data_IF_566362704824
#
_entry.id   IF_566362704824
#
_cell.length_a   1.000
_cell.length_b   1.000
_cell.length_c   1.000
_cell.angle_alpha   90.00
_cell.angle_beta   90.00
_cell.angle_gamma   90.00
#
_symmetry.space_group_name_H-M   'P 1'
#
loop_
_entity.id
_entity.type
_entity.pdbx_description
1 polymer ?
#
# COMPACT_ATOMS: atom_id res chain seq x y z
N UNK A 1 2.17 -20.67 20.14
CA UNK A 1 2.69 -20.09 19.03
C UNK A 1 1.53 -19.77 18.53
N UNK A 2 1.47 -18.40 18.19
CA UNK A 2 0.13 -18.24 17.51
C UNK A 2 0.67 -18.01 15.88
N UNK A 3 -0.57 -18.53 15.26
CA UNK A 3 0.09 -18.85 13.87
C UNK A 3 -0.19 -17.32 13.17
N UNK A 4 0.83 -16.68 12.45
CA UNK A 4 0.75 -15.45 11.68
C UNK A 4 0.17 -16.20 10.28
N UNK A 5 -0.80 -15.28 10.05
CA UNK A 5 -1.71 -16.18 8.92
C UNK A 5 -1.34 -15.48 7.55
N UNK A 6 -0.13 -15.40 7.10
CA UNK A 6 0.25 -14.76 5.76
C UNK A 6 -0.72 -14.97 4.85
N UNK A 7 -1.85 -14.23 4.10
CA UNK A 7 -2.51 -14.36 3.19
C UNK A 7 -1.42 -13.34 2.17
N UNK A 8 -0.97 -14.20 1.48
CA UNK A 8 -0.18 -13.88 0.09
C UNK A 8 -1.06 -14.03 -1.09
N UNK A 9 -1.82 -13.61 -1.63
CA UNK A 9 -2.44 -13.65 -2.79
C UNK A 9 -1.16 -13.74 -3.97
N UNK A 10 -0.22 -14.89 -4.15
CA UNK A 10 0.94 -15.13 -4.84
C UNK A 10 -0.30 -16.37 -5.75
N UNK A 11 -1.14 -15.33 -6.94
CA UNK A 11 -1.78 -16.59 -8.12
C UNK A 11 -0.59 -17.58 -8.80
N UNK A 12 0.23 -18.35 -8.10
CA UNK A 12 0.83 -19.42 -8.84
C UNK A 12 1.29 -20.27 -7.80
N UNK A 13 0.62 -21.85 -7.81
CA UNK A 13 0.89 -22.50 -7.19
C UNK A 13 -0.12 -23.38 -6.14
N UNK A 14 -0.84 -24.67 -6.76
CA UNK A 14 -1.59 -25.77 -6.14
C UNK A 14 -2.81 -25.53 -5.52
N UNK A 15 -4.29 -24.79 -6.28
CA UNK A 15 -5.43 -25.39 -6.03
C UNK A 15 -5.62 -26.76 -6.25
N UNK A 16 -6.38 -27.27 -5.45
CA UNK A 16 -6.84 -28.78 -5.50
C UNK A 16 -7.77 -28.76 -6.95
N UNK A 17 -7.47 -30.01 -7.22
CA UNK A 17 -7.65 -30.55 -8.99
C UNK A 17 -9.70 -30.87 -9.29
N UNK A 18 -10.59 -29.79 -8.78
CA UNK A 18 -11.80 -29.81 -9.00
C UNK A 18 -12.16 -29.07 -10.11
N UNK A 19 -11.30 -28.12 -10.27
CA UNK A 19 -11.68 -27.33 -11.79
C UNK A 19 -10.85 -28.10 -13.00
N UNK A 20 -11.53 -28.35 -14.31
CA UNK A 20 -10.73 -28.65 -15.28
C UNK A 20 -10.09 -27.96 -16.09
N UNK A 21 -8.83 -27.57 -16.32
CA UNK A 21 -8.05 -27.37 -17.30
C UNK A 21 -8.30 -26.40 -18.29
N UNK A 22 -9.61 -26.68 -18.82
CA UNK A 22 -10.74 -25.60 -19.48
C UNK A 22 -11.12 -24.20 -18.74
N UNK A 23 -11.21 -24.61 -17.86
CA UNK A 23 -11.41 -23.11 -16.78
C UNK A 23 -10.41 -22.44 -16.64
N UNK A 24 -9.57 -22.93 -15.67
CA UNK A 24 -8.22 -22.30 -15.93
C UNK A 24 -7.69 -21.83 -16.87
N UNK A 25 -7.40 -22.35 -17.99
CA UNK A 25 -6.70 -21.53 -19.38
C UNK A 25 -7.86 -20.30 -19.51
N UNK A 26 -9.63 -20.40 -19.90
CA UNK A 26 -10.36 -19.50 -19.74
C UNK A 26 -10.12 -18.34 -18.51
N UNK A 27 -10.01 -18.74 -17.71
CA UNK A 27 -10.07 -17.20 -16.76
C UNK A 27 -8.28 -16.71 -17.01
N UNK A 28 -7.41 -17.67 -17.46
CA UNK A 28 -5.98 -16.54 -17.88
C UNK A 28 -5.68 -15.79 -18.63
N UNK A 29 -7.10 -16.74 -19.88
CA UNK A 29 -7.21 -15.60 -20.67
C UNK A 29 -7.65 -14.57 -21.16
N UNK A 30 -9.21 -14.17 -20.06
CA UNK A 30 -9.81 -13.31 -19.33
C UNK A 30 -8.86 -12.24 -18.92
N UNK A 31 -8.08 -12.85 -17.89
CA UNK A 31 -7.24 -12.02 -17.09
C UNK A 31 -6.03 -11.50 -18.12
N UNK A 32 -5.50 -11.78 -19.24
CA UNK A 32 -4.53 -11.52 -20.00
C UNK A 32 -5.73 -10.25 -20.99
N UNK A 33 -6.44 -10.35 -21.43
CA UNK A 33 -7.61 -9.70 -22.03
C UNK A 33 -7.98 -8.40 -21.56
N UNK A 34 -7.76 -8.18 -19.99
CA UNK A 34 -8.33 -7.10 -19.61
C UNK A 34 -6.77 -6.72 -18.50
N UNK A 35 -5.86 -7.23 -18.63
CA UNK A 35 -4.13 -6.38 -18.66
C UNK A 35 -3.77 -5.77 -19.77
N UNK A 36 -4.46 -6.74 -21.07
CA UNK A 36 -3.87 -6.18 -22.23
C UNK A 36 -4.90 -4.60 -22.74
N UNK A 37 -6.10 -4.59 -21.95
CA UNK A 37 -6.83 -3.43 -22.12
C UNK A 37 -6.05 -2.54 -21.26
N UNK A 38 -6.23 -2.60 -19.88
CA UNK A 38 -5.25 -1.74 -19.23
C UNK A 38 -4.28 -0.93 -19.35
N UNK A 39 -3.31 -1.85 -20.38
CA UNK A 39 -1.85 -1.37 -20.46
C UNK A 39 -2.32 -0.77 -21.67
N UNK A 40 -3.38 -1.15 -22.74
CA UNK A 40 -3.57 0.01 -24.12
C UNK A 40 -4.56 0.95 -23.49
N UNK A 41 -4.59 1.31 -22.47
CA UNK A 41 -5.26 2.46 -21.91
C UNK A 41 -4.66 3.44 -21.41
N UNK A 42 -3.33 2.79 -20.94
CA UNK A 42 -2.35 4.14 -20.17
C UNK A 42 -1.58 4.94 -21.40
N UNK A 43 -1.91 6.29 -21.22
CA UNK A 43 -1.38 7.06 -21.47
C UNK A 43 -0.02 7.18 -22.01
N UNK A 44 0.62 7.32 -23.27
CA UNK A 44 1.67 7.58 -23.77
C UNK A 44 2.46 8.51 -22.86
N UNK A 45 3.90 8.00 -22.83
CA UNK A 45 5.02 8.43 -21.63
C UNK A 45 4.80 9.02 -20.46
N UNK A 46 3.29 8.26 -20.19
CA UNK A 46 2.90 8.23 -18.70
C UNK A 46 4.13 8.13 -17.50
N UNK A 47 4.95 7.28 -17.33
CA UNK A 47 5.53 7.04 -16.69
C UNK A 47 7.53 7.35 -16.78
N UNK A 48 7.54 7.99 -18.00
CA UNK A 48 8.76 8.42 -18.12
C UNK A 48 8.21 10.51 -17.68
N UNK A 49 7.06 10.93 -17.40
CA UNK A 49 7.01 11.88 -16.80
C UNK A 49 7.32 11.56 -15.91
N UNK A 50 6.67 11.01 -15.05
CA UNK A 50 6.38 10.11 -13.37
C UNK A 50 7.98 10.73 -13.41
N UNK A 51 8.89 9.18 -14.03
CA UNK A 51 10.47 9.49 -14.06
C UNK A 51 11.15 10.70 -13.81
N UNK A 52 10.82 11.05 -14.67
CA UNK A 52 11.63 12.60 -14.86
C UNK A 52 11.14 13.35 -13.45
N UNK A 53 9.66 13.82 -13.31
CA UNK A 53 9.79 14.63 -12.65
C UNK A 53 10.02 14.15 -10.71
N UNK A 54 9.97 12.82 -10.79
CA UNK A 54 11.16 12.39 -9.27
C UNK A 54 12.54 12.65 -9.13
N UNK A 55 13.12 12.65 -10.38
CA UNK A 55 14.40 12.86 -10.88
C UNK A 55 14.90 14.01 -10.36
N UNK A 56 13.86 15.04 -10.92
CA UNK A 56 14.60 16.46 -10.94
C UNK A 56 13.95 17.06 -8.94
N UNK A 57 13.21 15.98 -8.93
CA UNK A 57 12.69 16.42 -7.48
C UNK A 57 13.72 16.13 -6.42
N UNK A 58 14.38 15.13 -6.78
CA UNK A 58 16.16 14.52 -6.30
C UNK A 58 16.68 15.49 -6.12
N UNK A 59 17.35 16.65 -7.24
CA UNK A 59 17.73 17.53 -7.63
C UNK A 59 17.49 19.07 -7.25
N UNK A 60 16.45 19.04 -6.31
CA UNK A 60 15.91 20.14 -5.70
C UNK A 60 14.74 21.06 -6.68
N UNK A 61 14.24 20.44 -7.82
CA UNK A 61 13.04 20.79 -8.45
C UNK A 61 11.90 20.09 -8.53
N UNK A 62 11.00 20.26 -7.08
CA UNK A 62 9.50 19.75 -6.94
C UNK A 62 8.71 20.08 -7.45
N UNK A 63 8.84 21.15 -8.40
CA UNK A 63 7.28 21.55 -9.04
C UNK A 63 6.67 20.36 -9.64
N UNK A 64 7.48 20.15 -10.60
CA UNK A 64 6.85 18.69 -11.53
C UNK A 64 6.42 17.61 -10.70
N UNK A 65 6.65 17.04 -9.70
CA UNK A 65 6.34 16.22 -8.67
C UNK A 65 4.99 16.78 -7.87
N UNK A 66 5.03 18.16 -7.56
CA UNK A 66 3.94 18.50 -6.76
C UNK A 66 2.81 18.73 -7.49
N UNK A 67 3.18 18.76 -8.77
CA UNK A 67 2.03 19.26 -9.98
C UNK A 67 1.17 17.68 -10.64
N UNK A 68 1.73 16.46 -9.92
CA UNK A 68 1.56 15.03 -10.69
C UNK A 68 0.36 14.45 -9.29
N UNK A 69 1.49 15.02 -8.28
CA UNK A 69 0.59 14.80 -6.77
C UNK A 69 -0.67 15.64 -6.94
N UNK A 70 -0.67 16.66 -6.80
CA UNK A 70 -2.15 17.51 -7.28
C UNK A 70 -3.20 16.91 -7.97
N UNK A 71 -2.72 16.47 -9.24
CA UNK A 71 -3.58 15.92 -10.14
C UNK A 71 -4.29 14.94 -10.05
N UNK A 72 -3.50 13.66 -8.80
CA UNK A 72 -4.07 12.09 -8.40
C UNK A 72 -4.63 12.64 -7.38
N UNK A 73 -4.69 13.38 -6.44
CA UNK A 73 -5.22 14.13 -4.86
C UNK A 73 -6.12 14.12 -4.96
N UNK A 74 -7.64 13.13 -5.69
CA UNK A 74 -8.92 13.86 -5.53
C UNK A 74 -9.69 13.08 -5.01
N UNK A 75 -10.27 13.87 -4.21
CA UNK A 75 -11.50 13.36 -2.97
C UNK A 75 -12.43 12.18 -4.00
N UNK A 76 -12.69 11.24 -3.53
CA UNK A 76 -13.32 10.63 -3.63
C UNK A 76 -14.94 10.60 -2.76
N UNK A 77 -15.95 10.56 -3.29
CA UNK A 77 -17.27 10.98 -2.32
C UNK A 77 -17.46 9.71 -1.61
N UNK A 78 -18.26 10.25 -0.24
CA UNK A 78 -18.57 9.27 0.45
C UNK A 78 -19.47 8.54 0.48
N UNK A 79 -19.81 7.66 0.66
CA UNK A 79 -21.28 6.54 0.49
C UNK A 79 -21.95 6.93 1.87
N UNK A 80 -23.17 6.55 1.98
CA UNK A 80 -24.11 6.86 2.99
C UNK A 80 -24.24 6.12 4.29
N UNK A 81 -23.62 4.53 4.26
CA UNK A 81 -23.40 3.70 5.01
C UNK A 81 -22.06 3.68 5.67
N UNK A 82 -21.12 4.77 5.43
CA UNK A 82 -19.77 4.68 5.92
C UNK A 82 -19.62 6.27 6.35
N UNK A 83 -19.18 6.37 7.68
CA UNK A 83 -18.81 7.19 8.45
C UNK A 83 -17.21 7.81 8.09
N UNK A 84 -16.90 9.36 7.72
CA UNK A 84 -15.43 9.25 7.65
C UNK A 84 -14.91 10.65 8.45
N UNK A 85 -13.67 10.50 9.38
CA UNK A 85 -13.57 11.96 10.32
C UNK A 85 -12.23 11.76 10.13
N UNK A 86 -11.06 13.52 9.99
CA UNK A 86 -9.89 13.29 10.14
C UNK A 86 -10.21 13.39 11.32
N UNK A 87 -8.88 12.38 12.00
CA UNK A 87 -8.74 12.49 13.46
C UNK A 87 -7.04 13.37 13.24
N UNK A 88 -6.49 13.87 12.20
CA UNK A 88 -5.06 14.69 12.17
C UNK A 88 -5.18 15.21 11.04
N UNK A 89 -4.97 16.08 10.21
CA UNK A 89 -4.89 16.40 8.72
C UNK A 89 -4.05 15.11 8.01
N UNK A 90 -3.47 14.46 8.93
CA UNK A 90 -2.38 13.01 8.30
C UNK A 90 -3.61 11.32 8.58
N UNK A 91 -4.60 11.63 8.93
CA UNK A 91 -5.53 10.20 9.82
C UNK A 91 -6.37 10.69 9.15
N UNK A 92 -6.80 9.80 8.10
CA UNK A 92 -8.39 9.67 8.16
C UNK A 92 -9.32 8.08 8.86
N UNK A 93 -10.17 8.23 9.93
CA UNK A 93 -11.30 7.13 10.04
C UNK A 93 -12.05 6.85 9.16
N UNK A 94 -11.98 5.67 9.03
CA UNK A 94 -13.59 5.24 8.57
C UNK A 94 -14.39 4.03 9.33
N UNK A 95 -15.34 4.32 9.68
CA UNK A 95 -16.30 3.81 10.61
C UNK A 95 -17.47 3.35 9.34
N UNK A 96 -18.00 2.00 9.95
CA UNK A 96 -19.18 1.34 9.00
C UNK A 96 -20.43 2.03 10.19
N UNK A 97 -21.53 3.02 9.33
CA UNK A 97 -22.76 3.15 9.92
C UNK A 97 -23.54 2.06 11.18
N UNK A 98 -23.43 0.84 9.97
CA UNK A 98 -24.36 -0.31 10.78
C UNK A 98 -23.07 -1.13 10.87
N UNK A 99 -23.18 -1.78 12.79
CA UNK A 99 -22.02 -2.26 13.08
C UNK A 99 -22.83 -3.64 13.67
N UNK A 100 -22.12 -4.75 13.09
CA UNK A 100 -23.05 -6.35 13.46
C UNK A 100 -22.38 -6.47 14.57
N UNK A 101 -21.25 -6.07 15.01
CA UNK A 101 -20.42 -6.94 15.89
C UNK A 101 -19.52 -5.46 17.03
N UNK A 102 -19.49 -5.80 18.14
CA UNK A 102 -18.23 -5.14 18.54
C UNK A 102 -17.56 -6.20 19.73
N UNK A 103 -16.37 -5.56 20.20
CA UNK A 103 -15.52 -4.56 18.77
C UNK A 103 -15.53 -5.04 17.41
N UNK A 104 -15.22 -4.02 16.76
CA UNK A 104 -14.69 -4.34 15.85
C UNK A 104 -13.23 -4.20 14.91
N UNK A 105 -12.62 -4.92 14.17
CA UNK A 105 -11.69 -5.07 13.88
C UNK A 105 -10.99 -4.28 13.15
N UNK A 106 -9.68 -3.24 13.13
CA UNK A 106 -9.35 -2.02 13.14
C UNK A 106 -7.99 -2.08 11.99
N UNK A 107 -8.27 -1.47 10.83
CA UNK A 107 -7.08 -1.57 10.14
C UNK A 107 -6.68 -0.44 9.50
N UNK A 108 -5.16 -0.24 9.88
CA UNK A 108 -4.63 0.78 9.42
C UNK A 108 -4.23 0.29 7.83
N UNK A 109 -4.57 1.28 7.27
CA UNK A 109 -3.88 1.63 5.48
C UNK A 109 -3.09 2.60 5.18
N UNK A 110 -2.28 1.78 4.82
CA UNK A 110 -1.35 2.62 4.32
C UNK A 110 -1.06 2.45 2.44
N UNK A 111 -1.55 3.56 1.97
CA UNK A 111 -1.36 3.90 0.56
C UNK A 111 -0.13 3.13 -0.46
N UNK A 112 -0.12 2.82 -1.56
CA UNK A 112 0.81 2.57 -2.48
C UNK A 112 1.47 4.05 -3.49
N UNK A 113 1.79 3.90 -4.44
CA UNK A 113 2.61 4.87 -5.31
C UNK A 113 4.36 4.93 -4.75
N UNK A 114 4.94 3.71 -4.68
CA UNK A 114 5.84 4.27 -4.90
C UNK A 114 7.32 5.06 -3.88
N UNK A 115 6.19 5.31 -2.38
CA UNK A 115 6.34 6.68 -1.54
C UNK A 115 6.56 7.42 -2.02
N UNK A 116 6.45 8.24 -3.15
CA UNK A 116 6.75 9.37 -3.78
C UNK A 116 5.24 10.24 -4.00
N UNK A 117 4.32 8.75 -4.33
CA UNK A 117 2.99 9.22 -4.87
C UNK A 117 2.32 8.92 -3.46
N UNK A 118 0.54 9.08 -4.32
CA UNK A 118 -0.42 8.82 -3.30
C UNK A 118 -0.86 9.77 -2.29
N UNK A 119 -1.61 9.28 -1.50
CA UNK A 119 -2.21 9.79 -0.33
C UNK A 119 -3.62 9.24 0.27
N UNK A 120 -4.30 9.81 0.99
CA UNK A 120 -5.15 9.42 1.61
C UNK A 120 -6.75 9.02 0.86
N UNK A 121 -6.72 10.06 -0.28
CA UNK A 121 -7.74 10.12 -1.46
C UNK A 121 -7.13 8.66 -2.45
N UNK A 122 -6.61 8.32 -2.63
CA UNK A 122 -5.85 7.75 -3.45
C UNK A 122 -5.98 6.19 -3.53
N UNK A 123 -6.63 5.84 -1.53
CA UNK A 123 -7.12 4.42 -1.30
C UNK A 123 -8.67 4.95 -0.72
N UNK A 124 -8.90 5.80 -0.66
CA UNK A 124 -9.95 6.36 -0.40
C UNK A 124 -11.31 5.10 -0.50
N UNK A 125 -11.06 5.15 -2.07
CA UNK A 125 -12.44 4.07 -2.68
C UNK A 125 -12.36 1.96 -1.80
N UNK A 126 -10.85 2.18 -1.82
CA UNK A 126 -10.75 0.40 -1.09
C UNK A 126 -11.38 1.06 0.75
N UNK A 127 -10.79 2.41 1.36
CA UNK A 127 -11.19 2.43 2.71
C UNK A 127 -12.48 2.25 3.27
N UNK A 128 -13.29 3.08 2.15
CA UNK A 128 -14.93 2.93 2.36
C UNK A 128 -15.55 1.70 2.01
N UNK A 129 -15.38 0.87 0.79
CA UNK A 129 -15.41 -0.13 0.37
C UNK A 129 -15.32 -1.26 1.42
N UNK A 130 -14.00 -1.49 2.46
CA UNK A 130 -13.70 -2.15 3.08
C UNK A 130 -14.81 -1.93 4.97
N UNK A 131 -15.03 -0.61 5.05
CA UNK A 131 -15.39 -0.48 6.13
C UNK A 131 -16.99 -0.71 5.81
N UNK A 132 -17.57 -0.26 4.74
CA UNK A 132 -18.81 -0.48 4.83
C UNK A 132 -19.35 -2.63 4.77
N UNK A 133 -18.23 -2.95 3.87
CA UNK A 133 -19.04 -4.50 3.54
C UNK A 133 -18.53 -5.22 4.41
N UNK A 134 -17.28 -4.68 4.75
CA UNK A 134 -16.33 -5.64 5.55
C UNK A 134 -16.16 -5.85 7.30
N UNK A 135 -17.13 -4.88 7.37
CA UNK A 135 -17.23 -3.99 9.03
C UNK A 135 -16.28 -4.44 9.75
N UNK A 136 -15.14 -2.94 9.51
CA UNK A 136 -14.12 -3.08 9.46
C UNK A 136 -13.85 -1.55 9.72
N UNK A 137 -13.35 -1.43 10.65
CA UNK A 137 -12.84 0.13 11.04
C UNK A 137 -11.50 0.13 10.40
N UNK A 138 -11.44 1.37 9.65
CA UNK A 138 -10.36 1.76 8.63
C UNK A 138 -9.46 2.82 8.96
N UNK A 139 -8.64 3.06 9.23
CA UNK A 139 -7.76 4.41 9.72
C UNK A 139 -6.52 4.34 8.44
N UNK A 140 -6.80 5.21 7.46
CA UNK A 140 -6.09 5.97 6.47
C UNK A 140 -4.94 6.56 6.73
N UNK A 141 -3.76 6.55 6.16
CA UNK A 141 -2.64 7.33 6.88
C UNK A 141 -2.39 7.99 5.72
N UNK A 142 -1.84 9.20 5.89
CA UNK A 142 -0.83 10.03 4.82
C UNK A 142 0.18 10.01 4.72
N UNK A 143 0.99 9.39 5.08
CA UNK A 143 2.62 9.35 5.65
C UNK A 143 3.54 10.20 4.47
N UNK A 144 4.26 10.98 5.45
CA UNK A 144 5.39 11.68 4.63
C UNK A 144 6.12 11.06 3.29
N UNK A 145 6.36 11.73 2.50
CA UNK A 145 6.43 10.97 0.75
C UNK A 145 8.03 11.90 0.64
N UNK A 146 8.90 10.69 -0.22
CA UNK A 146 10.13 10.69 -0.49
C UNK A 146 9.69 11.49 -2.12
N UNK A 147 10.68 12.57 -2.39
CA UNK A 147 12.06 12.84 -1.85
C UNK A 147 12.40 13.38 -0.93
N UNK A 148 11.35 14.55 -0.80
CA UNK A 148 11.24 15.43 0.18
C UNK A 148 11.46 14.79 2.27
N UNK A 149 10.93 13.54 2.09
CA UNK A 149 11.05 12.92 3.19
C UNK A 149 11.27 11.30 3.34
N UNK A 150 12.36 11.11 2.93
CA UNK A 150 12.86 9.98 2.05
C UNK A 150 12.98 8.99 3.71
N UNK A 151 13.30 7.73 3.02
CA UNK A 151 13.68 6.84 4.47
C UNK A 151 14.76 7.67 5.61
N UNK A 152 14.04 7.38 6.83
CA UNK A 152 13.08 6.64 7.69
C UNK A 152 11.58 7.45 7.53
N UNK A 153 11.17 8.74 7.50
CA UNK A 153 10.21 9.58 7.34
C UNK A 153 8.89 9.13 7.77
N UNK A 154 8.57 8.29 6.13
CA UNK A 154 7.43 7.58 6.00
C UNK A 154 7.07 6.71 6.92
N UNK A 155 8.17 6.00 7.37
CA UNK A 155 7.70 4.48 7.84
C UNK A 155 7.57 4.96 9.65
N UNK A 156 8.00 6.35 9.81
CA UNK A 156 8.26 6.91 11.36
C UNK A 156 6.68 7.37 11.71
N UNK A 157 5.97 7.58 10.65
CA UNK A 157 4.63 8.00 10.52
C UNK A 157 3.91 6.97 10.70
N UNK A 158 4.01 5.95 9.72
CA UNK A 158 3.01 4.58 10.18
C UNK A 158 3.27 4.15 11.71
N UNK A 159 4.53 4.20 12.48
CA UNK A 159 4.91 3.58 13.64
C UNK A 159 3.68 4.76 14.22
N UNK A 160 4.07 5.87 14.18
CA UNK A 160 3.17 6.68 15.43
C UNK A 160 1.49 6.65 15.06
N UNK A 161 1.23 5.91 13.86
CA UNK A 161 -0.32 5.94 13.67
C UNK A 161 -0.13 4.11 14.01
N UNK A 162 0.16 3.68 14.05
CA UNK A 162 0.13 2.36 15.44
C UNK A 162 0.04 2.80 16.37
N UNK A 163 0.60 3.32 17.43
CA UNK A 163 0.67 3.75 18.59
C UNK A 163 -0.75 4.33 19.27
N UNK A 164 -1.34 5.50 18.24
CA UNK A 164 -2.39 6.29 17.95
C UNK A 164 -3.58 5.15 17.87
N UNK A 165 -3.59 4.69 17.09
CA UNK A 165 -4.34 3.68 16.89
C UNK A 165 -4.48 2.59 18.14
N UNK A 166 -3.55 2.18 18.75
CA UNK A 166 -3.68 1.42 20.33
C UNK A 166 -4.01 2.01 21.02
N UNK A 167 -3.65 3.10 21.55
CA UNK A 167 -4.46 4.36 22.56
C UNK A 167 -5.73 4.44 22.35
N UNK A 168 -6.16 4.93 21.02
CA UNK A 168 -7.90 4.79 21.00
C UNK A 168 -8.69 3.85 20.20
N UNK A 169 -8.11 2.72 20.09
CA UNK A 169 -8.83 1.65 19.71
C UNK A 169 -10.12 1.40 20.26
N UNK A 170 -10.56 1.65 21.94
CA UNK A 170 -11.47 1.46 22.78
C UNK A 170 -12.28 2.62 22.30
N UNK A 171 -11.78 3.81 22.19
CA UNK A 171 -12.81 4.93 22.24
C UNK A 171 -13.31 4.95 20.54
N UNK A 172 -12.60 4.44 19.34
CA UNK A 172 -13.25 4.35 18.34
C UNK A 172 -13.91 2.99 18.11
N UNK A 173 -14.12 2.11 18.67
CA UNK A 173 -15.08 0.77 18.92
C UNK A 173 -14.27 -0.24 18.54
N UNK A 174 -12.71 -0.46 18.72
CA UNK A 174 -11.98 -1.64 18.28
C UNK A 174 -11.42 -2.17 19.49
N UNK A 175 -10.64 -3.07 19.64
CA UNK A 175 -9.74 -2.96 20.54
C UNK A 175 -8.12 -3.30 19.90
N UNK A 176 -7.50 -2.79 21.24
CA UNK A 176 -5.87 -2.96 21.09
C UNK A 176 -4.85 -4.16 20.24
N UNK A 177 -6.20 -5.43 20.23
CA UNK A 177 -5.34 -6.52 20.22
C UNK A 177 -6.14 -6.98 18.73
N UNK A 178 -7.13 -5.97 17.80
CA UNK A 178 -7.53 -5.93 17.07
C UNK A 178 -6.98 -5.60 15.75
N UNK A 179 -6.15 -4.85 16.00
CA UNK A 179 -5.36 -3.97 15.26
C UNK A 179 -4.85 -5.13 14.14
N UNK A 180 -4.95 -4.65 12.93
CA UNK A 180 -4.27 -5.26 11.80
C UNK A 180 -3.62 -3.88 10.81
N UNK A 181 -2.40 -3.80 10.26
CA UNK A 181 -1.57 -3.29 9.30
C UNK A 181 -1.61 -3.98 7.75
N UNK A 182 -2.31 -2.78 6.95
CA UNK A 182 -1.91 -3.42 5.22
C UNK A 182 -1.90 -1.90 4.35
N UNK A 183 -1.66 -2.62 3.47
CA UNK A 183 -1.11 -1.57 2.33
C UNK A 183 -0.65 -2.43 0.77
N UNK A 184 -0.72 -1.86 -0.51
CA UNK A 184 -0.59 -2.45 -1.31
C UNK A 184 0.79 -1.31 -1.86
N UNK A 185 1.61 -2.75 -2.49
CA UNK A 185 2.98 -2.02 -3.26
C UNK A 185 4.14 -1.16 -2.43
N UNK A 186 4.37 -0.03 -2.04
CA UNK A 186 5.34 0.64 -1.40
C UNK A 186 4.51 1.12 0.25
N UNK A 187 2.82 1.16 0.07
CA UNK A 187 2.46 0.72 1.60
C UNK A 187 2.18 -0.31 2.56
N UNK A 188 2.14 -1.45 1.71
CA UNK A 188 2.80 -3.16 1.65
C UNK A 188 4.38 -3.05 1.89
N UNK A 189 5.34 -2.29 1.87
CA UNK A 189 6.08 -2.55 1.94
C UNK A 189 6.44 -2.29 3.41
N UNK A 190 6.06 -0.86 3.83
CA UNK A 190 5.52 0.04 5.02
C UNK A 190 4.79 -0.64 6.17
N UNK A 191 3.60 -1.65 5.67
CA UNK A 191 3.07 -2.38 6.35
C UNK A 191 4.34 -3.70 7.00
N UNK A 192 4.94 -4.39 5.92
CA UNK A 192 6.21 -5.08 6.79
C UNK A 192 7.19 -4.61 7.85
N UNK A 193 7.39 -3.27 7.48
CA UNK A 193 8.43 -2.17 8.02
C UNK A 193 8.23 -2.38 9.76
N UNK A 194 6.78 -1.96 9.79
CA UNK A 194 6.18 -1.34 10.80
C UNK A 194 5.98 -2.75 11.98
N UNK A 195 5.73 -3.81 11.32
CA UNK A 195 5.44 -5.41 11.58
C UNK A 195 6.92 -5.67 12.38
N UNK A 196 7.97 -5.78 11.62
CA UNK A 196 9.46 -6.12 11.71
C UNK A 196 10.07 -5.32 12.77
N UNK A 197 9.64 -3.84 13.03
CA UNK A 197 9.73 -2.83 13.74
C UNK A 197 9.32 -2.93 14.98
N UNK A 198 7.55 -3.45 15.01
CA UNK A 198 7.26 -3.93 16.37
C UNK A 198 7.78 -5.19 17.18
N UNK A 199 8.05 -6.02 16.11
CA UNK A 199 8.60 -7.44 16.74
C UNK A 199 10.08 -6.98 17.42
N UNK A 200 10.93 -6.27 16.65
CA UNK A 200 12.81 -5.52 16.75
C UNK A 200 11.89 -5.47 18.45
N UNK A 201 10.60 -4.05 18.98
CA UNK A 201 10.81 -3.75 19.90
C UNK A 201 10.15 -4.01 20.97
N UNK A 202 9.97 -5.30 20.91
CA UNK A 202 9.10 -5.72 21.93
C UNK A 202 7.69 -5.55 22.02
N UNK A 203 7.48 -4.72 20.77
CA UNK A 203 5.77 -4.35 21.29
C UNK A 203 4.44 -5.40 21.07
N UNK A 204 3.59 -5.20 21.85
CA UNK A 204 2.84 -6.39 20.95
C UNK A 204 2.13 -6.54 20.07
N UNK A 205 2.18 -7.69 19.19
CA UNK A 205 1.89 -8.01 17.71
C UNK A 205 0.44 -7.73 17.54
N UNK A 206 0.66 -6.91 15.94
CA UNK A 206 -0.51 -7.09 15.42
C UNK A 206 -1.44 -8.43 14.93
N UNK A 207 -2.41 -7.99 14.68
CA UNK A 207 -3.49 -9.21 14.66
C UNK A 207 -3.27 -9.99 13.48
N UNK A 208 -2.94 -9.10 12.16
CA UNK A 208 -2.51 -9.49 10.69
C UNK A 208 -1.99 -8.59 9.85
N UNK A 209 -1.45 -9.17 9.24
CA UNK A 209 -0.94 -8.36 7.66
C UNK A 209 -1.87 -8.56 6.31
N UNK A 210 -2.18 -7.47 5.97
CA UNK A 210 -2.89 -7.42 4.66
C UNK A 210 -2.20 -6.41 3.74
N UNK A 211 -1.31 -7.51 2.58
CA UNK A 211 -0.34 -6.80 1.69
C UNK A 211 -0.94 -7.18 0.41
N UNK A 212 -0.68 -6.37 -0.71
CA UNK A 212 -1.21 -6.45 -2.06
C UNK A 212 -0.24 -6.12 -2.50
N UNK A 213 0.61 -7.39 -3.15
CA UNK A 213 1.54 -6.66 -4.21
C UNK A 213 3.05 -5.89 -3.34
N UNK A 214 3.33 -6.55 -2.20
CA UNK A 214 4.02 -5.75 -1.45
C UNK A 214 5.47 -5.55 -1.99
N UNK A 215 6.19 -4.15 -2.06
CA UNK A 215 7.64 -4.55 -2.42
C UNK A 215 8.55 -4.83 -1.07
N UNK A 216 8.95 -5.93 -1.60
CA UNK A 216 10.16 -6.66 -0.96
C UNK A 216 11.94 -6.31 -0.91
N UNK A 217 11.61 -5.84 -2.18
CA UNK A 217 13.34 -5.89 -2.54
C UNK A 217 13.30 -4.22 -3.04
N UNK A 218 14.48 -3.09 -3.09
CA UNK A 218 13.73 -1.85 -3.41
C UNK A 218 15.60 -1.39 -4.20
N UNK A 219 15.59 -2.71 -4.51
CA UNK A 219 17.00 -2.58 -5.55
C UNK A 219 16.51 -3.49 -6.91
N UNK A 220 17.29 -3.35 -8.22
CA UNK A 220 17.25 -4.18 -9.55
C UNK A 220 18.25 -5.73 -8.73
N UNK A 221 17.45 -6.36 -8.44
CA UNK A 221 17.87 -7.92 -8.35
C UNK A 221 19.00 -8.94 -9.36
N UNK A 222 18.85 -8.55 -10.99
CA UNK A 222 18.61 -9.23 -11.93
C UNK A 222 18.06 -10.18 -12.36
N UNK A 223 17.07 -10.22 -11.43
CA UNK A 223 15.90 -11.82 -11.45
C UNK A 223 14.75 -11.79 -12.90
N UNK A 224 14.87 -12.90 -13.37
CA UNK A 224 14.41 -13.39 -14.61
C UNK A 224 13.30 -12.23 -14.75
N UNK A 225 11.99 -12.42 -14.17
CA UNK A 225 10.85 -11.68 -13.78
C UNK A 225 11.85 -10.36 -13.90
N UNK A 226 12.53 -9.01 -13.05
CA UNK A 226 13.04 -7.85 -13.32
C UNK A 226 13.10 -7.73 -15.36
N UNK A 227 13.84 -8.40 -15.58
CA UNK A 227 14.48 -8.88 -16.99
C UNK A 227 12.99 -8.64 -18.25
N UNK A 228 12.12 -9.94 -17.25
CA UNK A 228 11.02 -10.06 -18.31
C UNK A 228 10.02 -8.25 -18.63
N UNK A 229 9.63 -8.03 -17.43
CA UNK A 229 8.74 -6.96 -17.13
C UNK A 229 9.10 -5.36 -16.59
N UNK A 230 10.43 -5.53 -17.02
CA UNK A 230 10.96 -4.13 -17.11
C UNK A 230 10.24 -2.97 -18.21
N UNK A 231 9.91 -3.37 -18.67
CA UNK A 231 9.37 -2.43 -19.77
C UNK A 231 8.18 -2.69 -20.61
N UNK A 232 7.12 -1.69 -20.69
CA UNK A 232 5.72 -2.07 -20.92
C UNK A 232 4.60 -3.06 -20.08
N UNK A 233 5.41 -2.84 -19.14
CA UNK A 233 4.33 -4.08 -17.81
C UNK A 233 3.59 -3.24 -16.87
N UNK A 234 3.05 -1.90 -16.75
CA UNK A 234 2.46 -0.99 -16.52
C UNK A 234 3.15 -0.32 -15.23
N UNK A 235 4.37 -0.96 -14.88
CA UNK A 235 5.45 0.04 -14.00
C UNK A 235 6.80 -0.43 -14.51
N UNK A 236 7.87 0.27 -15.23
CA UNK A 236 8.76 0.53 -15.68
C UNK A 236 9.94 0.24 -15.02
N UNK A 237 10.82 -0.58 -15.41
CA UNK A 237 12.07 -0.78 -14.22
C UNK A 237 12.65 1.01 -14.08
N UNK A 238 12.95 1.93 -14.95
CA UNK A 238 13.43 2.88 -14.41
C UNK A 238 11.90 4.16 -13.91
N UNK A 239 11.23 3.68 -13.68
CA UNK A 239 10.48 4.32 -12.85
C UNK A 239 10.49 3.52 -11.38
N UNK A 240 10.65 2.42 -11.41
CA UNK A 240 11.02 1.68 -9.77
C UNK A 240 12.22 2.18 -9.51
N UNK A 241 13.44 2.56 -10.35
CA UNK A 241 14.82 2.73 -9.92
C UNK A 241 14.69 3.77 -9.59
N UNK A 242 13.94 5.04 -10.13
CA UNK A 242 13.61 6.48 -9.50
C UNK A 242 12.95 6.62 -8.22
N UNK A 243 11.85 6.03 -7.75
CA UNK A 243 11.61 5.31 -6.76
C UNK A 243 12.09 4.86 -5.42
N UNK A 244 13.07 3.72 -5.90
CA UNK A 244 14.42 3.44 -4.88
C UNK A 244 15.03 4.55 -4.70
N UNK A 245 15.82 5.07 -5.62
CA UNK A 245 16.62 6.26 -5.42
C UNK A 245 15.89 7.47 -4.65
N UNK A 246 14.88 7.86 -4.72
CA UNK A 246 14.17 8.62 -4.24
C UNK A 246 14.35 8.32 -2.79
N UNK A 247 13.60 7.07 -2.05
CA UNK A 247 13.40 7.08 -0.67
C UNK A 247 13.80 6.16 -0.47
N UNK A 248 15.34 5.39 -0.89
CA UNK A 248 16.32 4.72 -0.10
C UNK A 248 17.72 5.72 0.43
N UNK A 249 17.71 6.43 -0.54
CA UNK A 249 19.07 7.16 0.14
C UNK A 249 20.83 6.42 -0.16
N UNK A 250 20.43 5.57 -1.10
CA UNK A 250 21.31 4.65 -1.17
C UNK A 250 21.32 3.40 0.25
N UNK A 251 20.67 3.08 0.73
CA UNK A 251 20.18 2.34 2.02
C UNK A 251 19.10 1.08 1.57
N UNK A 252 19.58 1.01 0.44
CA UNK A 252 18.20 0.03 -0.22
C UNK A 252 18.31 -1.33 0.33
N UNK A 253 19.21 -1.91 0.80
CA UNK A 253 19.65 -3.17 1.82
C UNK A 253 18.92 -3.34 2.78
N UNK A 254 18.24 -2.32 3.54
CA UNK A 254 17.98 -1.75 5.02
C UNK A 254 17.24 -2.59 4.94
N UNK A 255 17.17 -3.50 6.29
CA UNK A 255 16.08 -4.85 6.24
C UNK A 255 14.70 -4.13 6.96
N UNK A 256 14.49 -3.04 7.19
CA UNK A 256 12.81 -2.07 6.72
C UNK A 256 12.60 -1.45 5.54
N UNK A 257 13.98 -1.48 4.59
CA UNK A 257 13.34 -0.80 3.47
C UNK A 257 13.29 -2.33 2.70
N UNK A 258 14.43 -3.19 2.58
CA UNK A 258 14.17 -4.56 1.74
C UNK A 258 13.97 -5.34 2.62
N UNK A 259 12.88 -5.93 3.24
CA UNK A 259 12.24 -7.23 4.42
C UNK A 259 12.41 -8.21 3.41
N UNK A 260 13.17 -8.73 2.66
CA UNK A 260 13.61 -10.15 2.34
C UNK A 260 13.97 -11.15 2.54
#
# INVERSE_FOLDING_TARGET
MRTILLICFSLLGTLPTVYGQSSIEKDRDAFRREADRFLSAMPDGLQEQQTQAILQAIQGDTVPLTRIRASRNIPTPLPTDVNAIYITPALRLYTPVKKNQSPLPLLIYLHGGGWTFGSINSCARFCQTLAATGNVIVLAVDYRLAPEHPFPDGLEDCIRAVKLARKKALEWGSSPELISVGGDSSGGNLALSVCLHNLQNGMPPLRSLLLFYPVVSAWNDASPSWKTYQKGAALDGSLMEAFNQAYTRGQAKHPFISPS
#
